data_IF_551197504568
#
_entry.id   IF_551197504568
#
_cell.length_a   1.000
_cell.length_b   1.000
_cell.length_c   1.000
_cell.angle_alpha   90.00
_cell.angle_beta   90.00
_cell.angle_gamma   90.00
#
_symmetry.space_group_name_H-M   'P 1'
#
loop_
_entity.id
_entity.type
_entity.pdbx_description
1 polymer ?
#
# COMPACT_ATOMS: atom_id res chain seq x y z
N UNK A 1 -2.81 -6.47 26.05
CA UNK A 1 -2.87 -6.77 24.54
C UNK A 1 -1.73 -7.19 24.52
N UNK A 2 -1.64 -8.59 24.22
CA UNK A 2 -0.13 -9.10 23.57
C UNK A 2 0.31 -8.25 22.54
N UNK A 3 1.17 -8.28 22.24
CA UNK A 3 2.44 -7.53 21.41
C UNK A 3 2.36 -8.56 20.52
N UNK A 4 1.84 -8.76 19.40
CA UNK A 4 1.92 -9.93 17.90
C UNK A 4 3.74 -9.28 17.59
N UNK A 5 4.63 -10.06 17.60
CA UNK A 5 6.19 -9.50 17.34
C UNK A 5 6.24 -10.60 16.23
N UNK A 6 6.51 -9.62 15.26
CA UNK A 6 7.26 -10.13 14.05
C UNK A 6 8.59 -11.06 13.97
N UNK A 7 8.34 -12.55 14.42
CA UNK A 7 9.98 -13.23 14.05
C UNK A 7 10.75 -13.11 12.91
N UNK A 8 12.10 -12.38 13.42
CA UNK A 8 13.21 -12.33 11.71
C UNK A 8 13.79 -13.36 11.65
N UNK A 9 13.46 -15.02 12.32
CA UNK A 9 13.73 -16.38 12.28
C UNK A 9 13.11 -16.95 11.70
N UNK A 10 13.27 -17.51 10.58
CA UNK A 10 12.23 -18.63 9.49
C UNK A 10 12.12 -19.89 10.42
N UNK A 11 11.01 -20.12 11.32
CA UNK A 11 11.17 -21.55 11.75
C UNK A 11 10.28 -22.37 11.25
N UNK A 12 9.27 -22.10 9.94
CA UNK A 12 8.28 -22.67 9.11
C UNK A 12 8.89 -22.37 7.79
N UNK A 13 10.35 -22.47 7.62
CA UNK A 13 10.88 -22.83 5.97
C UNK A 13 10.20 -22.14 4.78
N UNK A 14 9.49 -20.96 5.44
CA UNK A 14 9.08 -19.66 4.41
C UNK A 14 9.62 -19.09 3.60
N UNK A 15 11.66 -19.64 4.08
CA UNK A 15 12.46 -19.07 2.92
C UNK A 15 12.21 -19.87 1.51
N UNK A 16 11.69 -20.92 1.39
CA UNK A 16 11.40 -21.44 -0.07
C UNK A 16 10.26 -20.32 -0.80
N UNK A 17 9.17 -20.58 -0.06
CA UNK A 17 8.13 -19.99 -0.57
C UNK A 17 8.47 -18.14 -0.89
N UNK A 18 9.14 -17.62 -0.15
CA UNK A 18 9.48 -15.89 -0.09
C UNK A 18 10.20 -16.40 -1.11
N UNK A 19 11.13 -16.74 -1.82
CA UNK A 19 11.92 -16.63 -2.74
C UNK A 19 11.08 -17.03 -4.45
N UNK A 20 10.36 -18.23 -4.06
CA UNK A 20 9.27 -17.97 -5.30
C UNK A 20 8.90 -17.18 -5.56
N UNK A 21 8.15 -16.51 -4.35
CA UNK A 21 7.37 -14.99 -4.91
C UNK A 21 8.34 -13.81 -4.97
N UNK A 22 9.45 -13.76 -4.96
CA UNK A 22 10.68 -12.86 -4.81
C UNK A 22 10.72 -12.89 -6.99
N UNK A 23 11.11 -14.23 -7.29
CA UNK A 23 11.30 -14.67 -8.51
C UNK A 23 10.09 -14.14 -9.50
N UNK A 24 9.13 -14.50 -9.16
CA UNK A 24 7.65 -14.10 -9.33
C UNK A 24 7.75 -12.65 -9.46
N UNK A 25 7.58 -11.48 -8.60
CA UNK A 25 7.78 -10.38 -8.61
C UNK A 25 8.76 -9.83 -10.03
N UNK A 26 10.21 -10.63 -9.75
CA UNK A 26 11.17 -10.17 -10.35
C UNK A 26 11.23 -9.93 -12.15
N UNK A 27 10.14 -11.11 -12.49
CA UNK A 27 9.82 -11.52 -13.68
C UNK A 27 8.99 -10.42 -14.79
N UNK A 28 9.78 -9.93 -15.51
CA UNK A 28 9.18 -8.62 -16.28
C UNK A 28 8.53 -9.40 -16.68
N UNK A 29 8.37 -10.27 -17.78
CA UNK A 29 7.56 -11.30 -18.51
C UNK A 29 5.77 -11.68 -17.72
N UNK A 30 6.22 -11.52 -16.58
CA UNK A 30 4.36 -11.63 -15.66
C UNK A 30 4.01 -10.69 -15.18
N UNK A 31 4.56 -9.21 -15.57
CA UNK A 31 4.17 -8.38 -15.08
C UNK A 31 2.66 -7.33 -15.83
N UNK A 32 2.16 -7.03 -15.23
CA UNK A 32 1.60 -6.92 -13.92
C UNK A 32 1.18 -8.29 -12.77
N UNK A 33 1.58 -8.19 -12.02
CA UNK A 33 1.22 -9.95 -10.79
C UNK A 33 0.93 -9.11 -9.65
N UNK A 34 -0.33 -9.81 -9.46
CA UNK A 34 -0.85 -9.73 -7.80
C UNK A 34 -0.78 -11.56 -7.15
N UNK A 35 -0.05 -11.05 -6.10
CA UNK A 35 0.40 -12.63 -5.06
C UNK A 35 -0.89 -12.00 -3.82
N UNK A 36 -1.51 -13.14 -3.72
CA UNK A 36 -2.51 -13.59 -2.14
C UNK A 36 -2.38 -14.32 -1.48
N UNK A 37 -1.34 -13.70 -0.26
CA UNK A 37 -1.58 -15.08 1.13
C UNK A 37 -2.50 -15.12 1.67
N UNK A 38 -3.31 -16.44 1.41
CA UNK A 38 -4.20 -17.05 2.39
C UNK A 38 -3.29 -17.98 3.61
N UNK A 39 -3.96 -17.76 5.02
CA UNK A 39 -4.23 -18.30 6.17
C UNK A 39 -4.53 -17.65 7.00
N UNK A 40 -4.83 -19.12 8.48
CA UNK A 40 -5.33 -18.33 9.78
C UNK A 40 -4.29 -17.22 10.10
N UNK A 41 -4.94 -16.92 11.58
CA UNK A 41 -4.39 -15.87 11.97
C UNK A 41 -3.38 -16.61 13.14
N UNK A 42 -2.32 -15.77 13.52
CA UNK A 42 -0.84 -16.56 13.65
C UNK A 42 -0.12 -17.35 13.05
N UNK A 43 -0.60 -17.95 11.64
CA UNK A 43 0.22 -18.45 10.53
C UNK A 43 1.18 -17.79 10.01
N UNK A 44 1.49 -16.57 10.67
CA UNK A 44 3.15 -16.17 9.64
C UNK A 44 2.92 -15.27 8.76
N UNK A 45 2.01 -15.02 8.38
CA UNK A 45 1.45 -14.15 6.63
C UNK A 45 2.46 -12.96 7.00
N UNK A 46 2.62 -12.02 8.02
CA UNK A 46 2.84 -10.91 8.22
C UNK A 46 4.37 -11.06 8.19
N UNK A 47 5.11 -11.65 8.95
CA UNK A 47 6.48 -12.67 8.83
C UNK A 47 7.09 -13.05 7.88
N UNK A 48 6.08 -13.59 6.59
CA UNK A 48 6.18 -14.00 4.97
C UNK A 48 6.45 -12.33 4.42
N UNK A 49 5.98 -11.37 4.77
CA UNK A 49 5.89 -10.57 3.96
C UNK A 49 7.45 -9.79 4.10
N UNK A 50 7.90 -9.53 5.46
CA UNK A 50 8.81 -8.85 5.69
C UNK A 50 9.92 -9.86 5.57
N UNK A 51 10.07 -10.92 5.45
CA UNK A 51 11.08 -11.77 4.89
C UNK A 51 10.82 -11.35 2.93
N UNK A 52 10.07 -11.55 2.16
CA UNK A 52 10.30 -10.71 1.31
C UNK A 52 10.70 -9.15 0.75
N UNK A 53 10.05 -8.78 2.00
CA UNK A 53 10.95 -6.97 1.59
C UNK A 53 12.39 -7.18 1.88
N UNK A 54 12.87 -7.92 3.31
CA UNK A 54 14.30 -8.18 3.15
C UNK A 54 14.54 -8.73 2.08
N UNK A 55 14.58 -9.85 0.88
CA UNK A 55 14.74 -10.06 0.15
C UNK A 55 15.28 -9.39 -1.17
N UNK A 56 13.77 -8.53 -1.77
CA UNK A 56 13.43 -7.24 -2.43
C UNK A 56 14.97 -6.24 -2.36
N UNK A 57 15.06 -6.06 -0.58
CA UNK A 57 16.04 -4.96 -0.39
C UNK A 57 17.34 -5.61 -0.73
N UNK A 58 17.74 -6.59 0.21
CA UNK A 58 18.83 -6.64 0.23
C UNK A 58 19.53 -7.42 -1.07
N UNK A 59 19.04 -7.56 -2.00
CA UNK A 59 19.75 -8.07 -3.40
C UNK A 59 19.39 -7.10 -4.60
N UNK A 60 18.55 -5.90 -4.56
CA UNK A 60 18.18 -5.32 -5.34
C UNK A 60 18.00 -3.50 -4.94
N UNK A 61 18.81 -3.40 -4.16
CA UNK A 61 18.31 -1.97 -3.27
C UNK A 61 18.96 -0.60 -3.47
N UNK A 62 18.18 -0.53 -4.92
CA UNK A 62 18.00 0.46 -5.66
C UNK A 62 16.92 0.85 -6.66
N UNK A 63 16.68 -0.80 -7.52
CA UNK A 63 15.40 -0.45 -8.53
C UNK A 63 14.74 -0.99 -7.90
N UNK A 64 13.75 -1.32 -6.75
CA UNK A 64 12.32 -2.18 -6.46
C UNK A 64 12.13 -1.31 -5.86
N UNK A 65 11.43 0.03 -5.69
CA UNK A 65 10.97 0.22 -4.20
C UNK A 65 9.42 -0.52 -3.57
N UNK A 66 9.72 -1.09 -2.52
CA UNK A 66 8.55 -1.70 -1.46
C UNK A 66 8.03 -0.81 -0.96
N UNK A 67 6.40 -0.91 -0.85
CA UNK A 67 5.59 0.34 -0.13
C UNK A 67 5.33 -0.44 0.58
N UNK A 68 4.75 -0.99 2.33
CA UNK A 68 4.20 -1.26 3.07
C UNK A 68 3.17 -0.45 3.02
N UNK A 69 1.54 -1.16 2.88
CA UNK A 69 0.48 -0.57 3.23
C UNK A 69 -0.26 -1.46 4.53
N UNK A 70 -0.80 -0.81 5.90
CA UNK A 70 -1.49 -1.99 6.86
C UNK A 70 -2.79 -0.81 7.04
N UNK A 71 -3.59 -1.91 6.08
CA UNK A 71 -5.18 -1.38 5.83
C UNK A 71 -5.87 -0.89 7.03
N UNK A 72 -5.14 -1.65 8.68
CA UNK A 72 -5.86 -1.69 9.75
C UNK A 72 -5.99 -0.14 10.54
N UNK A 73 -4.52 0.34 10.63
CA UNK A 73 -4.06 1.92 10.47
C UNK A 73 -5.05 2.90 9.79
N UNK A 74 -5.62 2.66 8.56
CA UNK A 74 -6.29 3.75 8.26
C UNK A 74 -7.70 3.16 8.20
N UNK A 75 -7.78 2.20 8.58
CA UNK A 75 -9.54 1.85 9.39
C UNK A 75 -10.94 3.01 9.37
N UNK A 76 -9.90 4.08 10.23
CA UNK A 76 -10.36 5.42 10.59
C UNK A 76 -10.54 6.97 9.57
N UNK A 77 -9.62 6.34 8.47
CA UNK A 77 -9.53 7.59 7.00
C UNK A 77 -10.61 7.00 6.27
N UNK A 78 -11.57 8.58 5.68
CA UNK A 78 -12.60 8.47 5.36
C UNK A 78 -12.02 8.03 3.60
N UNK A 79 -11.27 7.54 3.25
CA UNK A 79 -10.77 6.68 1.98
C UNK A 79 -9.53 6.05 1.50
N UNK A 80 -9.98 4.72 2.13
CA UNK A 80 -8.90 3.63 1.57
C UNK A 80 -7.85 3.86 0.57
N UNK A 81 -8.77 3.68 -0.15
CA UNK A 81 -7.71 4.21 -1.28
C UNK A 81 -7.06 5.73 -1.35
N UNK A 82 -7.36 6.62 -1.16
CA UNK A 82 -6.71 7.83 -0.73
C UNK A 82 -5.83 7.75 -0.01
N UNK A 83 -5.93 6.64 1.15
CA UNK A 83 -5.01 6.90 2.23
C UNK A 83 -3.52 5.65 1.51
N UNK A 84 -3.98 4.74 1.11
CA UNK A 84 -2.56 4.02 0.08
C UNK A 84 -2.60 4.85 -0.84
N UNK A 85 -2.53 5.79 -1.80
CA UNK A 85 -2.39 6.72 -2.79
C UNK A 85 -1.16 7.44 -2.34
N UNK A 86 -1.71 8.09 -1.12
CA UNK A 86 -0.75 9.03 0.10
C UNK A 86 0.72 8.20 0.47
N UNK A 87 0.00 7.34 1.42
CA UNK A 87 1.39 6.51 1.37
C UNK A 87 2.39 6.32 0.24
N UNK A 88 1.68 5.80 -1.03
CA UNK A 88 2.24 5.73 -1.97
C UNK A 88 3.27 6.80 -2.32
N UNK A 89 2.78 7.81 -2.23
CA UNK A 89 3.07 9.17 -2.61
C UNK A 89 4.30 9.80 -1.97
N UNK A 90 4.37 9.39 -0.34
CA UNK A 90 5.18 9.56 0.24
C UNK A 90 6.34 9.06 0.43
N UNK A 91 6.14 7.82 -0.01
CA UNK A 91 7.13 6.52 -0.17
C UNK A 91 8.22 7.15 -1.78
N UNK A 92 7.65 7.42 -2.61
CA UNK A 92 7.87 7.90 -3.28
C UNK A 92 8.91 8.82 -3.58
N UNK A 93 8.42 10.14 -3.00
CA UNK A 93 9.16 11.73 -2.31
C UNK A 93 9.97 11.42 -1.62
N UNK A 94 10.31 10.36 -0.67
CA UNK A 94 11.58 10.03 -0.08
C UNK A 94 12.38 9.23 -0.67
N UNK A 95 12.27 8.10 -1.58
CA UNK A 95 12.96 7.66 -2.28
C UNK A 95 13.82 8.40 -3.83
N UNK A 96 12.89 9.75 -4.15
CA UNK A 96 13.19 10.21 -5.27
C UNK A 96 14.61 11.47 -4.89
N UNK A 97 14.89 11.54 -3.28
CA UNK A 97 16.30 12.25 -3.65
C UNK A 97 16.12 13.66 -4.33
N UNK A 98 15.39 14.12 -4.49
CA UNK A 98 15.43 15.14 -5.24
C UNK A 98 15.44 14.87 -7.22
N UNK A 99 14.98 14.06 -7.63
CA UNK A 99 15.11 13.83 -8.82
C UNK A 99 13.65 14.61 -9.09
N UNK A 100 13.40 15.57 -9.97
CA UNK A 100 12.41 16.41 -10.64
C UNK A 100 11.44 15.96 -11.11
N UNK A 101 11.90 14.42 -12.08
CA UNK A 101 10.93 14.04 -12.92
C UNK A 101 10.03 12.81 -11.69
N UNK A 102 10.49 12.20 -10.57
CA UNK A 102 9.59 11.45 -9.66
C UNK A 102 9.11 12.49 -8.72
N UNK A 103 9.32 13.39 -8.39
CA UNK A 103 8.67 14.28 -7.60
C UNK A 103 7.59 14.27 -7.97
N UNK A 104 7.90 15.55 -9.60
CA UNK A 104 6.67 15.87 -10.33
C UNK A 104 5.63 14.34 -10.82
N UNK A 105 6.04 13.48 -10.89
CA UNK A 105 5.16 12.09 -11.28
C UNK A 105 4.46 11.84 -9.54
N UNK A 106 4.68 12.17 -8.77
CA UNK A 106 4.29 12.08 -6.90
C UNK A 106 3.30 13.34 -6.98
N UNK A 107 3.73 14.27 -7.06
CA UNK A 107 2.62 15.30 -7.21
C UNK A 107 1.14 15.60 -7.99
N UNK A 108 1.89 14.50 -9.33
CA UNK A 108 0.43 14.69 -10.04
C UNK A 108 -0.44 13.29 -9.68
N UNK A 109 -0.12 12.51 -8.85
CA UNK A 109 -0.79 11.87 -7.89
C UNK A 109 -1.52 12.07 -7.05
N UNK A 110 -0.84 12.76 -6.25
CA UNK A 110 -1.16 13.22 -5.09
C UNK A 110 -2.55 14.61 -5.46
N UNK A 111 -2.00 15.50 -6.55
CA UNK A 111 -2.92 16.23 -7.12
C UNK A 111 -4.80 15.68 -7.53
N UNK A 112 -4.31 14.41 -8.00
CA UNK A 112 -5.56 13.30 -8.69
C UNK A 112 -6.16 13.13 -7.21
N UNK A 113 -5.75 12.41 -6.31
CA UNK A 113 -6.41 12.37 -5.27
C UNK A 113 -7.07 13.36 -4.78
N UNK A 114 -6.57 14.50 -5.06
CA UNK A 114 -7.34 16.01 -3.73
C UNK A 114 -8.50 16.16 -4.62
N UNK A 115 -8.11 16.06 -6.02
CA UNK A 115 -9.65 16.55 -6.46
C UNK A 115 -11.17 15.13 -6.95
N UNK A 116 -9.79 13.87 -6.87
CA UNK A 116 -11.23 13.18 -6.26
C UNK A 116 -11.93 13.43 -5.19
N UNK A 117 -11.44 13.61 -3.80
CA UNK A 117 -11.95 14.02 -2.91
C UNK A 117 -12.96 15.57 -2.63
N UNK A 118 -12.17 16.13 -3.46
CA UNK A 118 -13.20 17.47 -3.38
C UNK A 118 -14.30 17.16 -4.53
N UNK A 119 -14.32 16.40 -5.54
CA UNK A 119 -15.08 16.51 -5.87
C UNK A 119 -16.62 15.20 -5.38
N UNK A 120 -15.85 14.30 -4.48
CA UNK A 120 -17.22 13.24 -3.77
C UNK A 120 -17.85 14.34 -2.41
N UNK A 121 -16.79 15.53 -1.54
CA UNK A 121 -17.49 16.70 -0.98
C UNK A 121 -18.42 17.69 -1.42
N UNK A 122 -18.56 17.63 -3.05
CA UNK A 122 -19.45 18.84 -3.66
C UNK A 122 -20.77 18.25 -4.02
N UNK A 123 -20.27 16.93 -4.55
CA UNK A 123 -21.46 16.08 -4.62
C UNK A 123 -22.55 15.98 -3.39
N UNK A 124 -22.08 15.53 -2.11
CA UNK A 124 -22.43 15.34 -1.07
C UNK A 124 -23.36 16.92 -0.60
N UNK A 125 -22.52 18.11 -0.81
CA UNK A 125 -22.77 19.44 -0.66
C UNK A 125 -23.79 19.47 -1.45
N UNK A 126 -24.32 19.21 -2.83
CA UNK A 126 -25.47 19.69 -3.61
C UNK A 126 -26.45 18.09 -3.54
N UNK A 127 -26.22 17.23 -2.77
CA UNK A 127 -27.20 16.39 -2.53
C UNK A 127 -28.15 16.91 -1.65
N UNK A 128 -26.82 17.15 -0.48
CA UNK A 128 -27.59 17.79 0.82
C UNK A 128 -28.36 18.94 0.69
N UNK A 129 -27.94 20.06 -0.23
CA UNK A 129 -28.70 20.77 -0.89
C UNK A 129 -30.39 20.46 -1.13
N UNK A 130 -30.41 19.59 -1.56
CA UNK A 130 -31.26 18.88 -2.59
C UNK A 130 -31.87 18.01 -1.44
N UNK A 131 -31.78 18.25 -0.09
CA UNK A 131 -32.82 16.89 0.71
C UNK A 131 -32.28 15.73 0.71
N UNK A 132 -31.10 15.11 0.01
CA UNK A 132 -30.66 13.94 -0.17
C UNK A 132 -30.03 13.46 0.89
N UNK A 133 -30.36 12.74 1.70
CA UNK A 133 -29.33 11.98 2.78
C UNK A 133 -28.50 11.31 2.65
N UNK A 134 -27.05 11.79 1.96
CA UNK A 134 -26.16 10.58 1.54
C UNK A 134 -25.29 9.80 2.91
N UNK A 135 -25.79 10.03 3.84
CA UNK A 135 -25.61 9.19 4.82
C UNK A 135 -24.20 9.04 5.20
N UNK A 136 -23.06 10.04 4.74
CA UNK A 136 -21.20 10.22 4.56
C UNK A 136 -21.61 9.18 3.76
N UNK A 137 -21.39 8.68 2.51
CA UNK A 137 -20.99 7.32 1.94
C UNK A 137 -20.56 7.54 1.00
N UNK A 138 -20.26 9.41 0.64
CA UNK A 138 -19.18 9.87 -0.35
C UNK A 138 -18.09 10.41 0.21
N UNK A 139 -17.89 10.65 1.87
CA UNK A 139 -17.16 11.17 2.20
C UNK A 139 -16.67 10.30 3.33
N UNK A 140 -16.56 8.87 3.25
CA UNK A 140 -16.05 7.62 4.33
C UNK A 140 -15.57 6.74 3.03
#
# INVERSE_FOLDING_TARGET
MWSDVESSVDYLNFGEVSSLAVDILKSNNMLPVSIGIFGNWGAGKSSLLKIIEKQISEEDGEDILVVNFDAWLYQGYDDARAALLEVIAIKLNEAAQGDENIVKRTFNLFNRVDKVRALGLTIEGIALAHGIPTGGIVSR
#
